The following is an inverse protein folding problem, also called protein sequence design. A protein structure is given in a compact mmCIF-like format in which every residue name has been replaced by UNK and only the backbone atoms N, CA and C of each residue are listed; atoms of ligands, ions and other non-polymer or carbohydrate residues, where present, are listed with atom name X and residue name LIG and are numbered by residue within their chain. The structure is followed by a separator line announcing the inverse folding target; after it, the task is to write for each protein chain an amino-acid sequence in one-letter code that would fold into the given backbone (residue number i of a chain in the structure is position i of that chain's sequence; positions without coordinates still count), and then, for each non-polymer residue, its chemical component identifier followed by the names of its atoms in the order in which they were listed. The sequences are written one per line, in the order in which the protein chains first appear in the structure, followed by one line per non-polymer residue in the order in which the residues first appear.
data_IF_061778784232
#
_entry.id   IF_061778784232
#
_cell.length_a   1.000
_cell.length_b   1.000
_cell.length_c   1.000
_cell.angle_alpha   90.00
_cell.angle_beta   90.00
_cell.angle_gamma   90.00
#
_symmetry.space_group_name_H-M   'P 1'
#
loop_
_entity.id
_entity.type
_entity.pdbx_description
1 polymer ?
#
# COMPACT_ATOMS: atom_id res chain seq x y z
N UNK A 1 2.51 -3.77 33.23
CA UNK A 1 2.59 -2.53 32.61
C UNK A 1 1.77 -2.53 31.50
N UNK A 2 1.28 -1.05 31.47
CA UNK A 2 0.89 -0.87 29.97
C UNK A 2 1.01 -1.08 28.67
N UNK A 3 0.84 -1.05 27.55
CA UNK A 3 1.48 -1.52 26.16
C UNK A 3 1.93 0.28 26.08
N UNK A 4 1.58 0.93 25.97
CA UNK A 4 2.00 2.44 25.97
C UNK A 4 2.92 2.71 26.78
N UNK A 5 3.17 2.51 27.73
CA UNK A 5 4.02 2.53 28.82
C UNK A 5 5.87 1.93 28.22
N UNK A 6 5.33 0.74 27.95
CA UNK A 6 6.45 -0.23 27.32
C UNK A 6 6.88 0.63 26.07
N UNK A 7 6.37 0.93 25.31
CA UNK A 7 6.65 1.46 23.85
C UNK A 7 7.10 2.94 23.68
N UNK A 8 6.45 3.97 25.21
CA UNK A 8 7.23 4.83 25.24
C UNK A 8 8.77 4.92 25.72
N UNK A 9 8.52 4.16 26.77
CA UNK A 9 10.49 3.30 27.40
C UNK A 9 11.17 2.80 26.50
N UNK A 10 10.80 2.34 25.58
CA UNK A 10 12.00 1.60 24.71
C UNK A 10 12.24 2.35 23.11
N UNK A 11 11.25 3.47 23.16
CA UNK A 11 11.70 4.09 21.37
C UNK A 11 11.24 5.47 21.08
N UNK A 12 10.56 5.99 22.15
CA UNK A 12 10.04 6.94 22.69
C UNK A 12 10.90 8.47 23.53
N UNK A 13 11.32 7.73 24.58
CA UNK A 13 11.98 8.65 25.81
C UNK A 13 13.51 8.49 25.39
N UNK A 14 14.08 8.17 24.34
CA UNK A 14 15.49 8.60 23.97
C UNK A 14 15.81 9.18 22.82
N UNK A 15 15.95 10.45 22.67
CA UNK A 15 15.65 11.32 21.44
C UNK A 15 16.27 10.52 20.27
N UNK A 16 17.63 10.03 20.49
CA UNK A 16 18.53 9.25 19.69
C UNK A 16 17.81 7.93 19.35
N UNK A 17 16.85 6.76 19.82
CA UNK A 17 16.31 5.65 19.66
C UNK A 17 14.81 6.53 18.80
N UNK A 18 14.33 8.01 19.43
CA UNK A 18 13.53 8.81 18.87
C UNK A 18 13.13 8.52 17.43
N UNK A 19 14.34 9.59 16.83
CA UNK A 19 14.51 9.76 15.74
C UNK A 19 14.87 8.34 14.85
N UNK A 20 15.37 7.63 15.07
CA UNK A 20 15.88 6.45 14.53
C UNK A 20 14.55 5.62 13.94
N UNK A 21 13.86 5.39 15.19
CA UNK A 21 12.50 4.58 15.32
C UNK A 21 11.60 5.55 14.06
N UNK A 22 11.39 6.60 14.39
CA UNK A 22 10.68 7.37 13.10
C UNK A 22 11.20 7.15 11.73
N UNK A 23 12.02 7.21 11.59
CA UNK A 23 12.69 6.79 10.23
C UNK A 23 12.89 5.62 9.64
N UNK A 24 12.76 4.50 10.41
CA UNK A 24 12.61 3.07 10.17
C UNK A 24 11.09 2.82 9.91
N UNK A 25 10.03 3.47 10.87
CA UNK A 25 8.79 3.52 10.97
C UNK A 25 8.52 4.01 9.40
N UNK A 26 8.76 5.00 8.72
CA UNK A 26 8.58 6.08 7.62
C UNK A 26 8.72 5.08 6.42
N UNK A 27 9.80 4.18 6.15
CA UNK A 27 10.65 3.37 4.91
C UNK A 27 9.43 2.73 5.33
N UNK A 28 9.26 1.67 6.24
CA UNK A 28 8.20 0.73 5.76
C UNK A 28 6.51 1.23 5.41
N UNK A 29 6.14 1.92 6.41
CA UNK A 29 5.02 2.64 6.03
C UNK A 29 5.29 3.03 4.92
N UNK A 30 5.91 3.48 4.25
CA UNK A 30 5.86 4.33 3.11
C UNK A 30 5.40 2.91 1.87
N UNK A 31 5.97 1.82 1.79
CA UNK A 31 5.80 0.65 0.85
C UNK A 31 4.72 -0.06 1.09
N UNK A 32 4.25 0.18 2.81
CA UNK A 32 3.35 -1.07 3.10
C UNK A 32 2.44 0.10 2.64
N UNK A 33 1.76 1.27 3.07
CA UNK A 33 0.99 2.00 2.66
C UNK A 33 0.13 2.08 0.96
N UNK A 34 1.76 2.81 0.80
CA UNK A 34 0.80 2.94 -1.00
C UNK A 34 0.58 1.29 -1.59
N UNK A 35 0.63 0.82 -1.25
CA UNK A 35 0.69 -0.82 -1.87
C UNK A 35 -1.02 -1.16 -1.30
N UNK A 36 -1.05 -0.89 -0.10
CA UNK A 36 -2.84 -0.96 0.43
C UNK A 36 -3.64 -0.22 0.09
N UNK A 37 -3.54 0.98 -0.18
CA UNK A 37 -4.44 1.96 -0.40
C UNK A 37 -4.33 1.86 -2.15
N UNK A 38 -3.32 1.56 -2.77
CA UNK A 38 -3.50 1.29 -4.84
C UNK A 38 -4.47 0.63 -4.62
N UNK A 39 -4.05 -0.90 -4.10
CA UNK A 39 -4.89 -2.33 -3.76
C UNK A 39 -6.05 -1.99 -3.52
N UNK A 40 -6.70 -0.95 -2.88
CA UNK A 40 -7.76 -0.61 -2.31
C UNK A 40 -8.54 -0.06 -3.14
N UNK A 41 -7.98 1.15 -4.18
CA UNK A 41 -8.62 2.44 -4.81
C UNK A 41 -8.73 0.84 -5.76
N UNK A 42 -7.86 0.19 -6.48
CA UNK A 42 -8.05 -0.60 -7.89
C UNK A 42 -9.11 -1.18 -8.04
N UNK A 43 -9.59 -2.35 -6.76
CA UNK A 43 -10.30 -2.74 -6.42
C UNK A 43 -11.66 -1.80 -6.23
N UNK A 44 -11.98 -0.77 -5.58
CA UNK A 44 -12.65 -0.03 -5.82
C UNK A 44 -13.26 0.49 -6.85
N UNK A 45 -12.29 0.83 -8.02
CA UNK A 45 -13.00 0.95 -8.93
C UNK A 45 -12.70 -0.24 -10.53
N UNK A 46 -12.69 -0.86 -9.91
CA UNK A 46 -12.22 -2.19 -10.82
C UNK A 46 -13.99 -1.76 -12.31
N UNK A 47 -12.99 -2.25 -13.18
CA UNK A 47 -14.15 -1.82 -14.48
C UNK A 47 -14.20 -0.66 -15.19
N UNK A 48 -13.60 0.68 -14.45
CA UNK A 48 -13.76 1.65 -14.65
C UNK A 48 -11.75 1.87 -15.28
N UNK A 49 -11.06 1.47 -14.10
CA UNK A 49 -9.48 1.95 -14.80
C UNK A 49 -9.18 1.47 -16.28
N UNK A 50 -8.48 2.75 -16.56
CA UNK A 50 -7.84 2.33 -17.93
C UNK A 50 -7.11 0.70 -18.35
N UNK A 51 -6.53 0.47 -17.05
CA UNK A 51 -6.00 -0.48 -16.84
C UNK A 51 -7.21 -2.26 -17.32
N UNK A 52 -8.20 -1.61 -16.61
CA UNK A 52 -9.16 -2.67 -16.85
C UNK A 52 -10.08 -2.52 -17.99
N UNK A 53 -10.25 -1.64 -18.78
CA UNK A 53 -10.63 -1.31 -20.24
C UNK A 53 -9.72 -1.66 -20.95
N UNK A 54 -8.27 -1.57 -20.92
CA UNK A 54 -7.63 -1.99 -21.89
C UNK A 54 -7.58 -3.20 -22.16
N UNK A 55 -7.63 -4.18 -20.72
CA UNK A 55 -7.42 -5.91 -21.22
C UNK A 55 -9.02 -5.87 -21.77
N UNK A 56 -9.77 -5.55 -21.55
CA UNK A 56 -11.47 -5.68 -21.94
C UNK A 56 -11.33 -5.29 -23.78
N UNK A 57 -10.50 -4.65 -24.36
CA UNK A 57 -9.92 -4.27 -25.28
C UNK A 57 -9.82 -5.44 -26.06
N UNK A 58 -8.55 -5.57 -25.16
CA UNK A 58 -7.15 -6.78 -25.80
C UNK A 58 -7.85 -7.76 -26.51
N UNK A 59 -9.03 -8.68 -25.14
CA UNK A 59 -9.81 -9.92 -25.24
C UNK A 59 -10.76 -9.39 -26.21
N UNK A 60 -11.14 -8.38 -26.51
CA UNK A 60 -12.56 -8.51 -27.44
C UNK A 60 -11.70 -8.84 -28.91
N UNK A 61 -10.47 -7.78 -29.12
CA UNK A 61 -9.30 -7.88 -30.51
C UNK A 61 -9.60 -9.39 -30.77
N UNK A 62 -8.69 -10.38 -29.40
CA UNK A 62 -8.44 -12.08 -29.65
C UNK A 62 -9.89 -12.84 -29.97
N UNK A 63 -10.92 -12.62 -29.84
CA UNK A 63 -11.97 -13.26 -30.08
C UNK A 63 -12.36 -12.48 -31.00
N UNK A 64 -12.23 -11.82 -31.32
CA UNK A 64 -12.59 -11.53 -33.01
C UNK A 64 -12.14 -12.30 -34.54
N UNK A 65 -10.45 -12.33 -33.86
CA UNK A 65 -9.67 -12.94 -34.96
C UNK A 65 -9.58 -14.85 -34.54
N UNK A 66 -10.08 -15.31 -33.80
CA UNK A 66 -10.77 -17.09 -33.34
C UNK A 66 -12.07 -17.28 -33.92
N UNK A 67 -12.64 -16.05 -34.12
CA UNK A 67 -14.36 -16.32 -35.19
C UNK A 67 -13.69 -16.35 -37.01
#
# INVERSE_FOLDING_TARGET
MSFSSTLYKVLFKRNSAFVGTIFASAFVFQATFDSAVTSWYENHNKGKLWADVKKQLQGADDDEDDE
#
